data_IF_489704879316
#
_entry.id   IF_489704879316
#
_cell.length_a   1.000
_cell.length_b   1.000
_cell.length_c   1.000
_cell.angle_alpha   90.00
_cell.angle_beta   90.00
_cell.angle_gamma   90.00
#
_symmetry.space_group_name_H-M   'P 1'
#
loop_
_entity.id
_entity.type
_entity.pdbx_description
1 polymer ?
#
# COMPACT_ATOMS: atom_id res chain seq x y z
N UNK A 1 11.09 -31.73 22.27
CA UNK A 1 11.47 -30.19 21.81
C UNK A 1 9.90 -30.08 21.18
N UNK A 2 9.50 -28.83 21.10
CA UNK A 2 8.55 -28.32 20.70
C UNK A 2 8.66 -27.39 19.09
N UNK A 3 8.58 -28.02 18.12
CA UNK A 3 8.26 -27.75 17.02
C UNK A 3 8.20 -26.33 17.09
N UNK A 4 8.69 -25.10 16.87
CA UNK A 4 7.91 -23.86 17.14
C UNK A 4 7.77 -23.51 15.80
N UNK A 5 6.95 -23.41 15.04
CA UNK A 5 6.29 -23.48 13.94
C UNK A 5 6.41 -22.23 13.53
N UNK A 6 7.44 -22.00 12.87
CA UNK A 6 7.44 -19.98 12.25
C UNK A 6 5.94 -19.82 12.21
N UNK A 7 5.92 -18.18 12.72
CA UNK A 7 4.77 -17.76 12.58
C UNK A 7 4.83 -17.14 10.88
N UNK A 8 3.57 -16.23 10.63
CA UNK A 8 3.28 -16.04 9.25
C UNK A 8 3.84 -14.90 8.90
N UNK A 9 4.10 -13.75 9.72
CA UNK A 9 4.81 -12.62 9.97
C UNK A 9 6.45 -12.65 9.64
N UNK A 10 7.13 -14.19 10.22
CA UNK A 10 8.34 -14.22 10.38
C UNK A 10 8.33 -14.83 9.01
N UNK A 11 7.69 -15.88 8.33
CA UNK A 11 8.15 -16.08 6.66
C UNK A 11 8.25 -15.04 6.15
N UNK A 12 6.94 -14.26 6.13
CA UNK A 12 7.25 -13.22 5.25
C UNK A 12 8.44 -11.99 5.25
N UNK A 13 9.01 -11.88 6.46
CA UNK A 13 10.02 -11.26 7.37
C UNK A 13 11.40 -11.80 5.94
N UNK A 14 11.12 -13.31 6.37
CA UNK A 14 12.17 -14.35 6.18
C UNK A 14 12.90 -13.89 4.75
N UNK A 15 11.34 -13.35 3.32
CA UNK A 15 11.54 -13.49 1.86
C UNK A 15 11.74 -12.10 1.92
N UNK A 16 11.16 -11.23 2.59
CA UNK A 16 11.66 -9.86 2.35
C UNK A 16 13.33 -9.48 1.98
N UNK A 17 12.76 -8.52 1.37
CA UNK A 17 14.43 -7.26 1.54
C UNK A 17 15.11 -6.81 2.76
N UNK A 18 16.15 -6.29 2.46
CA UNK A 18 16.55 -5.41 3.72
C UNK A 18 15.76 -4.35 3.79
N UNK A 19 15.82 -3.98 5.31
CA UNK A 19 15.29 -3.00 6.09
C UNK A 19 15.46 -1.57 5.22
N UNK A 20 14.15 -0.57 4.79
CA UNK A 20 14.73 0.76 4.38
C UNK A 20 15.05 2.01 5.34
N UNK A 21 15.16 1.42 6.56
CA UNK A 21 15.50 2.59 7.80
C UNK A 21 16.02 1.94 9.01
N UNK A 22 17.01 2.40 9.95
CA UNK A 22 17.02 1.36 11.21
C UNK A 22 16.10 1.44 12.08
N UNK A 23 15.84 0.69 13.09
CA UNK A 23 14.83 0.36 13.69
C UNK A 23 14.26 1.51 14.36
N UNK A 24 13.20 2.10 14.64
CA UNK A 24 12.24 3.49 15.38
C UNK A 24 10.39 2.98 15.50
N UNK A 25 10.20 3.60 16.52
CA UNK A 25 9.08 3.10 17.43
C UNK A 25 7.83 4.00 16.44
N UNK A 26 6.71 4.06 16.55
CA UNK A 26 5.66 4.57 16.24
C UNK A 26 5.59 6.10 16.87
N UNK A 27 5.49 6.92 16.19
CA UNK A 27 5.15 8.18 17.14
C UNK A 27 3.74 8.44 17.33
N UNK A 28 3.38 9.50 18.07
CA UNK A 28 2.11 9.44 18.74
C UNK A 28 0.70 9.29 18.13
N UNK A 29 1.06 10.00 16.74
CA UNK A 29 -0.21 10.21 16.05
C UNK A 29 -0.19 9.02 14.71
N UNK A 30 0.76 8.40 14.76
CA UNK A 30 0.41 6.72 14.10
C UNK A 30 0.20 5.54 14.98
N UNK A 31 0.32 6.12 16.11
CA UNK A 31 -0.14 5.39 17.03
C UNK A 31 -1.66 5.45 16.99
N UNK A 32 -2.01 6.67 17.63
CA UNK A 32 -3.57 6.70 17.57
C UNK A 32 -4.50 6.45 16.45
N UNK A 33 -3.74 6.53 15.33
CA UNK A 33 -4.53 6.26 13.77
C UNK A 33 -4.31 4.58 13.74
N UNK A 34 -3.14 3.54 14.15
CA UNK A 34 -3.16 2.43 14.33
C UNK A 34 -4.19 1.65 15.24
N UNK A 35 -4.17 2.88 16.42
CA UNK A 35 -5.15 1.77 17.31
C UNK A 35 -5.15 0.62 18.35
N UNK A 36 -5.94 -0.18 17.90
CA UNK A 36 -5.97 -1.14 19.10
C UNK A 36 -4.67 -2.19 17.94
N UNK A 37 -3.64 -1.96 17.29
CA UNK A 37 -3.05 -2.36 16.40
C UNK A 37 -1.55 -2.17 16.40
N UNK A 38 -1.65 -0.90 16.89
CA UNK A 38 -0.24 -0.09 17.26
C UNK A 38 1.27 -0.92 17.94
N UNK A 39 0.64 -1.54 18.67
CA UNK A 39 2.13 -2.24 19.14
C UNK A 39 2.38 -3.55 18.55
N UNK A 40 1.51 -4.05 17.87
CA UNK A 40 1.73 -5.26 16.90
C UNK A 40 2.22 -4.58 15.70
N UNK A 41 2.13 -3.41 14.86
CA UNK A 41 2.65 -3.26 14.04
C UNK A 41 4.28 -2.13 14.57
N UNK A 42 4.06 -1.86 15.55
CA UNK A 42 5.47 -1.23 16.10
C UNK A 42 6.32 -2.56 16.23
N UNK A 43 5.81 -3.42 16.48
CA UNK A 43 6.90 -5.10 17.32
C UNK A 43 7.27 -5.68 15.32
N UNK A 44 6.53 -5.13 13.87
CA UNK A 44 6.95 -5.50 13.05
C UNK A 44 8.17 -4.92 12.78
N UNK A 45 7.85 -3.41 13.05
CA UNK A 45 8.97 -2.36 11.96
C UNK A 45 10.18 -2.49 12.91
N UNK A 46 9.65 -2.82 13.98
CA UNK A 46 11.15 -2.96 14.91
C UNK A 46 12.20 -4.09 14.85
N UNK A 47 11.45 -5.02 14.28
CA UNK A 47 12.16 -6.22 13.50
C UNK A 47 13.34 -5.95 12.08
N UNK A 48 12.28 -5.25 11.41
CA UNK A 48 12.40 -4.98 9.72
C UNK A 48 11.49 -3.65 9.83
N UNK A 49 12.27 -2.68 9.73
CA UNK A 49 11.77 -1.04 9.51
C UNK A 49 11.40 -0.84 7.89
N UNK A 50 10.29 -1.10 7.60
CA UNK A 50 10.19 -1.37 5.76
C UNK A 50 10.97 -2.26 5.36
N UNK A 51 9.95 -2.37 4.56
CA UNK A 51 10.99 -3.76 3.30
C UNK A 51 10.20 -3.59 2.30
N UNK A 52 10.38 -4.22 1.23
CA UNK A 52 9.79 -4.33 -0.07
C UNK A 52 10.20 -5.95 -0.13
N UNK A 53 8.67 -6.73 -0.73
CA UNK A 53 9.11 -8.05 -1.11
C UNK A 53 8.14 -8.42 -2.02
N UNK A 54 8.49 -10.08 -3.05
CA UNK A 54 8.17 -10.02 -4.62
C UNK A 54 8.52 -9.28 -5.16
N UNK A 55 9.60 -9.15 -5.33
CA UNK A 55 10.25 -7.72 -6.51
C UNK A 55 10.00 -6.73 -6.21
N UNK A 56 9.77 -6.50 -5.17
CA UNK A 56 8.55 -4.20 -4.83
C UNK A 56 7.55 -4.76 -5.38
N UNK A 57 7.22 -5.82 -5.76
CA UNK A 57 5.61 -5.66 -5.39
C UNK A 57 4.54 -5.53 -4.40
N UNK A 58 5.33 -5.95 -3.25
CA UNK A 58 4.80 -5.67 -1.82
C UNK A 58 5.92 -4.29 -1.11
N UNK A 59 5.27 -3.39 -1.22
CA UNK A 59 5.72 -2.32 -0.17
C UNK A 59 5.44 -2.31 1.46
N UNK A 60 6.60 -2.29 2.34
CA UNK A 60 5.68 -2.02 4.13
C UNK A 60 7.01 -0.79 3.98
N UNK A 61 5.95 0.26 4.71
CA UNK A 61 6.96 1.85 4.90
C UNK A 61 7.48 1.66 5.94
N UNK A 62 8.67 2.63 6.27
CA UNK A 62 9.42 2.60 6.95
C UNK A 62 8.98 3.79 8.35
N UNK A 63 8.87 3.36 9.68
CA UNK A 63 8.92 4.49 10.25
C UNK A 63 10.07 5.55 10.74
N UNK A 64 9.87 6.59 10.99
CA UNK A 64 10.77 7.76 11.64
C UNK A 64 11.70 8.24 10.29
N UNK A 65 13.13 9.00 10.35
CA UNK A 65 13.46 9.71 9.33
C UNK A 65 13.76 8.77 8.50
N UNK A 66 13.33 8.95 6.83
CA UNK A 66 14.03 8.16 5.68
C UNK A 66 15.20 9.17 5.52
N UNK A 67 15.94 8.65 4.34
CA UNK A 67 17.36 9.20 3.61
C UNK A 67 16.60 10.54 3.01
N UNK A 68 16.93 11.67 2.94
CA UNK A 68 16.71 13.03 1.51
C UNK A 68 16.64 12.06 0.37
N UNK A 69 15.41 12.51 0.09
CA UNK A 69 15.06 11.67 -1.41
C UNK A 69 14.35 10.40 -1.76
N UNK A 70 15.06 9.34 -0.49
CA UNK A 70 14.55 8.43 -0.37
C UNK A 70 12.63 8.38 -0.45
N UNK A 71 12.17 7.31 -0.72
CA UNK A 71 10.54 7.06 0.00
C UNK A 71 10.22 8.34 0.72
N UNK A 72 8.90 7.94 0.78
CA UNK A 72 8.12 8.47 1.97
C UNK A 72 8.10 7.94 3.06
N UNK A 73 8.30 8.27 4.31
CA UNK A 73 7.91 7.34 5.82
C UNK A 73 6.95 7.59 6.11
N UNK A 74 6.33 6.19 7.00
CA UNK A 74 5.08 6.05 7.41
C UNK A 74 4.58 7.20 8.00
N UNK A 75 5.07 8.00 8.45
CA UNK A 75 4.24 9.86 8.90
C UNK A 75 4.37 10.25 8.00
N UNK A 76 5.30 10.17 7.31
CA UNK A 76 4.44 11.37 6.01
C UNK A 76 3.71 10.70 4.72
N UNK A 77 3.82 9.42 4.78
CA UNK A 77 2.63 9.08 4.45
C UNK A 77 1.01 9.09 4.50
N UNK A 78 1.13 9.30 6.12
CA UNK A 78 -0.12 9.30 6.73
C UNK A 78 -0.11 10.54 6.70
N UNK A 79 0.22 11.83 6.59
CA UNK A 79 0.18 13.39 6.53
C UNK A 79 -1.33 13.74 5.63
N UNK A 80 -1.48 14.40 6.43
CA UNK A 80 -3.31 14.54 5.78
C UNK A 80 -2.88 15.69 4.29
N UNK A 81 -1.73 16.41 4.79
CA UNK A 81 -1.44 17.45 3.64
C UNK A 81 -1.04 16.73 1.97
N UNK A 82 -0.48 15.30 2.14
CA UNK A 82 0.57 14.54 1.21
C UNK A 82 -0.54 14.16 -0.33
N UNK A 83 -1.69 13.46 0.35
CA UNK A 83 -2.32 12.98 -0.53
C UNK A 83 -3.90 12.45 0.15
N UNK A 84 -4.13 12.49 1.25
CA UNK A 84 -5.35 11.70 1.95
C UNK A 84 -6.54 13.11 2.26
N UNK A 85 -5.95 14.39 1.82
CA UNK A 85 -6.97 15.18 1.09
C UNK A 85 -7.93 15.44 0.18
N UNK A 86 -7.36 14.31 -1.05
CA UNK A 86 -7.94 14.07 -2.15
C UNK A 86 -9.05 12.67 -1.69
N UNK A 87 -9.17 12.38 -0.14
CA UNK A 87 -10.17 11.57 -0.16
C UNK A 87 -11.08 11.78 1.18
N UNK A 88 -11.81 13.23 1.47
CA UNK A 88 -12.48 13.33 2.65
C UNK A 88 -13.26 12.27 4.00
N UNK A 89 -13.39 11.13 3.02
CA UNK A 89 -13.87 10.14 3.86
C UNK A 89 -12.67 9.29 4.90
N UNK A 90 -11.39 9.99 4.80
CA UNK A 90 -10.45 9.36 5.25
C UNK A 90 -10.14 10.16 7.20
N UNK A 91 -11.24 11.20 7.11
CA UNK A 91 -10.82 11.62 8.00
C UNK A 91 -12.26 11.20 9.19
N UNK A 92 -13.21 10.48 8.54
CA UNK A 92 -14.55 9.77 9.12
C UNK A 92 -13.85 9.47 10.38
N UNK A 93 -12.54 8.17 10.21
CA UNK A 93 -12.56 7.24 11.24
C UNK A 93 -11.07 7.16 11.24
N UNK A 94 -10.41 7.06 12.40
CA UNK A 94 -8.75 6.59 12.17
C UNK A 94 -8.71 5.56 11.00
N UNK A 95 -7.80 5.72 10.60
CA UNK A 95 -7.07 4.88 9.54
C UNK A 95 -5.56 5.14 9.45
N UNK A 96 -4.45 3.83 9.13
CA UNK A 96 -2.84 3.89 9.39
C UNK A 96 -2.54 3.43 7.93
N UNK A 97 -2.09 3.50 6.97
CA UNK A 97 -1.94 3.24 5.94
C UNK A 97 -0.43 2.27 5.97
N UNK A 98 0.06 1.19 6.37
CA UNK A 98 1.19 0.91 6.48
C UNK A 98 1.93 -0.39 5.63
N UNK A 99 1.54 -0.26 4.53
CA UNK A 99 1.80 -1.03 3.04
C UNK A 99 1.10 -0.74 2.20
N UNK A 100 1.61 -1.16 0.43
CA UNK A 100 0.84 -1.01 -0.71
C UNK A 100 1.60 -2.05 -1.75
N UNK A 101 0.55 -2.68 -2.40
CA UNK A 101 0.98 -3.28 -3.73
C UNK A 101 1.63 -2.54 -4.62
N UNK A 102 2.11 -3.00 -6.00
CA UNK A 102 2.74 -3.03 -6.73
C UNK A 102 1.74 -1.80 -7.85
N UNK A 103 0.69 -1.33 -7.44
CA UNK A 103 -0.32 -0.36 -7.91
C UNK A 103 -0.89 0.49 -7.66
N UNK A 104 -0.53 0.54 -5.99
CA UNK A 104 -0.79 1.55 -4.74
C UNK A 104 -2.08 0.89 -4.40
N UNK A 105 -2.29 0.44 -4.47
CA UNK A 105 -3.44 -0.36 -3.53
C UNK A 105 -2.82 -0.21 -2.20
N UNK A 106 -3.58 0.47 -1.07
CA UNK A 106 -3.35 0.48 0.17
C UNK A 106 -3.30 -0.42 1.28
N UNK A 107 -2.83 -0.92 1.91
CA UNK A 107 -3.04 -1.98 3.29
C UNK A 107 -3.04 -0.89 4.44
N UNK A 108 -4.43 -1.28 5.42
CA UNK A 108 -4.36 -0.34 6.32
C UNK A 108 -4.84 -0.92 7.58
N UNK A 109 -4.75 -0.30 8.52
CA UNK A 109 -4.99 -0.63 10.03
C UNK A 109 -6.22 0.01 9.84
N UNK A 110 -7.71 -0.36 10.04
CA UNK A 110 -8.98 0.18 10.39
C UNK A 110 -9.88 -0.55 11.01
N UNK A 111 -10.42 0.40 12.23
CA UNK A 111 -11.16 -0.74 13.27
C UNK A 111 -10.72 -1.61 13.70
N UNK A 112 -9.42 -1.64 13.98
CA UNK A 112 -8.73 -3.00 14.95
C UNK A 112 -8.62 -4.35 13.46
N UNK A 113 -9.18 -3.80 12.40
CA UNK A 113 -8.70 -5.63 11.47
C UNK A 113 -7.77 -4.13 10.74
N UNK A 114 -7.37 -5.70 9.64
CA UNK A 114 -6.58 -5.18 7.79
C UNK A 114 -7.62 -4.89 7.39
N UNK A 115 -7.51 -3.99 6.63
CA UNK A 115 -8.52 -3.46 5.15
C UNK A 115 -7.39 -3.40 3.90
N UNK A 116 -7.91 -3.59 2.84
CA UNK A 116 -7.20 -2.94 1.56
C UNK A 116 -8.11 -1.55 1.40
N UNK A 117 -7.37 -0.84 0.46
CA UNK A 117 -8.02 0.35 -0.03
C UNK A 117 -7.45 0.51 -1.08
N UNK A 118 -8.56 0.67 -2.21
CA UNK A 118 -8.77 1.03 -3.42
C UNK A 118 -8.93 2.48 -3.64
N UNK A 119 -7.85 2.82 -4.16
CA UNK A 119 -7.32 4.63 -4.16
C UNK A 119 -8.13 5.02 -5.89
N UNK A 120 -8.76 4.29 -7.19
CA UNK A 120 -9.84 4.29 -7.98
C UNK A 120 -11.09 5.16 -7.80
N UNK A 121 -11.59 4.22 -6.32
CA UNK A 121 -12.59 4.27 -5.90
C UNK A 121 -12.90 4.92 -4.88
N UNK A 122 -11.85 5.29 -3.59
CA UNK A 122 -12.16 5.48 -2.39
C UNK A 122 -13.08 4.38 -1.37
N UNK A 123 -12.62 2.84 -1.64
CA UNK A 123 -13.21 1.71 -1.06
C UNK A 123 -12.50 1.12 -0.38
N UNK A 124 -12.73 0.71 1.30
CA UNK A 124 -12.41 -0.28 1.71
C UNK A 124 -13.11 -1.30 1.47
N UNK A 125 -11.81 -2.47 1.82
CA UNK A 125 -11.96 -4.19 1.98
C UNK A 125 -11.78 -4.91 3.17
N UNK A 126 -12.44 -5.91 3.73
CA UNK A 126 -11.98 -6.71 4.67
C UNK A 126 -10.79 -7.39 4.48
N UNK A 127 -9.65 -7.44 4.93
CA UNK A 127 -9.05 -8.76 4.38
C UNK A 127 -7.92 -9.67 5.76
N UNK A 128 -8.16 -9.16 6.84
CA UNK A 128 -7.73 -9.87 7.82
C UNK A 128 -7.79 -9.70 9.30
N UNK A 129 -8.18 -9.82 10.65
CA UNK A 129 -8.08 -9.51 12.02
C UNK A 129 -7.44 -8.50 11.97
N UNK A 130 -6.20 -9.05 11.96
CA UNK A 130 -4.43 -9.00 12.32
C UNK A 130 -3.43 -8.80 11.28
N UNK A 131 -2.28 -8.38 11.94
CA UNK A 131 -1.08 -8.57 10.94
C UNK A 131 -0.40 -9.46 10.78
N UNK A 132 -0.44 -10.89 11.55
CA UNK A 132 -0.32 -12.07 11.00
C UNK A 132 -1.39 -13.06 10.27
N UNK A 133 -2.72 -12.59 10.72
CA UNK A 133 -3.58 -12.86 9.42
C UNK A 133 -3.42 -12.03 7.71
N UNK A 134 -2.68 -11.47 8.07
CA UNK A 134 -2.15 -10.22 6.42
C UNK A 134 -1.82 -10.81 6.62
N UNK A 135 -0.51 -11.06 7.16
CA UNK A 135 0.58 -12.03 6.27
C UNK A 135 0.65 -13.60 5.73
N UNK A 136 -0.33 -13.84 6.85
CA UNK A 136 -1.14 -15.07 6.00
C UNK A 136 -1.60 -15.41 4.87
N UNK A 137 -2.86 -14.05 4.44
CA UNK A 137 -3.43 -14.16 3.15
C UNK A 137 -2.35 -13.43 2.00
N UNK A 138 -1.25 -12.69 2.42
CA UNK A 138 -0.30 -12.64 1.28
C UNK A 138 0.81 -13.50 1.10
N UNK A 139 0.90 -14.33 1.65
CA UNK A 139 1.75 -15.63 1.63
C UNK A 139 0.86 -16.50 0.96
N UNK A 140 -0.17 -16.84 1.17
CA UNK A 140 -1.26 -17.30 0.45
C UNK A 140 -1.86 -17.39 -1.10
N UNK A 141 -1.77 -15.90 -1.38
CA UNK A 141 -2.16 -14.75 -2.92
C UNK A 141 -1.25 -14.29 -3.15
N UNK A 142 0.18 -13.61 -2.82
CA UNK A 142 0.83 -12.85 -3.17
C UNK A 142 0.55 -12.60 -4.07
N UNK A 143 0.37 -13.35 -5.44
CA UNK A 143 0.25 -12.96 -7.17
C UNK A 143 -0.63 -11.92 -7.39
N UNK A 144 -2.31 -11.82 -6.64
CA UNK A 144 -3.34 -11.57 -6.37
C UNK A 144 -2.98 -10.19 -5.75
N UNK A 145 -3.09 -10.20 -4.55
CA UNK A 145 -2.47 -9.09 -3.32
C UNK A 145 -1.52 -8.21 -3.49
N UNK A 146 -0.68 -8.48 -4.42
CA UNK A 146 0.39 -7.61 -4.37
C UNK A 146 0.86 -7.26 -5.87
N UNK A 147 -0.04 -7.66 -7.03
CA UNK A 147 0.06 -7.74 -8.30
C UNK A 147 1.35 -7.97 -8.99
N UNK A 148 2.50 -9.01 -8.24
CA UNK A 148 3.34 -9.68 -8.60
C UNK A 148 3.54 -10.36 -10.37
N UNK A 149 2.64 -11.01 -10.73
CA UNK A 149 2.49 -11.37 -12.60
C UNK A 149 2.83 -9.88 -13.39
N UNK A 150 2.34 -9.30 -12.89
CA UNK A 150 2.40 -7.80 -13.89
C UNK A 150 3.54 -7.24 -13.70
N UNK A 151 4.17 -6.96 -12.25
CA UNK A 151 5.01 -6.60 -11.56
C UNK A 151 6.36 -7.40 -12.11
N UNK A 152 6.24 -8.71 -12.41
CA UNK A 152 7.48 -9.52 -12.85
C UNK A 152 7.78 -8.83 -14.21
N UNK A 153 6.22 -9.30 -14.93
CA UNK A 153 6.49 -9.14 -16.52
C UNK A 153 7.00 -7.96 -17.11
N UNK A 154 6.56 -6.74 -16.00
CA UNK A 154 6.94 -4.90 -17.09
C UNK A 154 8.58 -5.09 -16.20
N UNK A 155 8.86 -4.94 -14.87
CA UNK A 155 10.31 -5.45 -14.58
C UNK A 155 11.61 -6.32 -15.50
N UNK A 156 11.01 -7.66 -16.11
CA UNK A 156 11.34 -7.87 -17.23
C UNK A 156 11.64 -7.12 -18.50
N UNK A 157 11.00 -6.26 -18.93
CA UNK A 157 10.74 -5.22 -20.29
C UNK A 157 11.77 -4.06 -20.11
N UNK A 158 11.73 -3.64 -18.83
CA UNK A 158 11.87 -2.54 -18.55
C UNK A 158 12.88 -2.19 -17.47
N UNK A 159 13.01 -3.00 -16.91
CA UNK A 159 14.49 -2.97 -15.56
C UNK A 159 13.86 -3.07 -14.16
N UNK A 160 14.61 -2.93 -13.22
CA UNK A 160 14.08 -3.03 -11.77
C UNK A 160 12.93 -1.42 -11.58
N UNK A 161 12.08 -1.77 -11.00
CA UNK A 161 11.13 -0.61 -10.20
C UNK A 161 12.00 0.27 -9.46
N UNK A 162 12.07 1.49 -9.83
CA UNK A 162 12.75 2.57 -8.25
C UNK A 162 11.83 1.95 -6.97
N UNK A 163 12.59 2.97 -6.61
CA UNK A 163 12.06 3.39 -4.73
C UNK A 163 11.09 4.21 -4.99
N UNK A 164 10.10 4.18 -4.56
CA UNK A 164 8.85 5.49 -4.58
C UNK A 164 8.14 5.34 -5.63
N UNK A 165 8.38 4.41 -6.78
CA UNK A 165 7.66 4.34 -8.04
C UNK A 165 6.80 2.97 -7.72
N UNK A 166 5.66 3.35 -8.94
CA UNK A 166 4.76 1.88 -8.56
C UNK A 166 4.33 1.83 -10.16
N UNK A 167 3.73 0.92 -10.55
CA UNK A 167 2.95 0.51 -11.84
C UNK A 167 1.48 1.28 -11.78
N UNK A 168 1.68 2.61 -12.60
CA UNK A 168 0.01 3.14 -12.38
C UNK A 168 -0.23 2.71 -13.64
N UNK A 169 -1.74 2.51 -14.08
CA UNK A 169 -2.81 2.03 -14.91
C UNK A 169 -2.60 3.45 -16.10
N UNK A 170 -2.01 3.21 -17.38
CA UNK A 170 -2.83 4.60 -18.28
C UNK A 170 -3.93 4.86 -18.46
N UNK A 171 -4.83 3.26 -18.25
CA UNK A 171 -6.39 3.48 -18.24
C UNK A 171 -6.84 2.82 -16.80
N UNK A 172 -7.50 3.36 -15.92
CA UNK A 172 -7.76 2.95 -14.40
C UNK A 172 -8.64 1.60 -14.51
N UNK A 173 -8.19 0.83 -13.73
CA UNK A 173 -9.08 -0.45 -14.02
C UNK A 173 -10.24 -0.38 -13.19
N UNK A 174 -10.09 0.17 -12.37
CA UNK A 174 -12.03 0.74 -12.59
C UNK A 174 -12.83 1.42 -13.90
N UNK A 175 -12.14 1.81 -14.46
CA UNK A 175 -12.32 2.11 -15.77
C UNK A 175 -12.34 1.28 -16.81
N UNK A 176 -12.12 -0.19 -16.91
CA UNK A 176 -12.28 -1.36 -17.86
C UNK A 176 -10.65 -1.44 -18.60
N UNK A 177 -9.34 -0.42 -17.58
CA UNK A 177 -8.58 -0.54 -17.99
C UNK A 177 -7.97 -2.03 -18.09
N UNK A 178 -6.80 -2.63 -18.93
CA UNK A 178 -6.73 -3.87 -19.04
C UNK A 178 -5.69 -4.51 -17.74
N UNK A 179 -5.86 -5.70 -17.19
CA UNK A 179 -4.50 -5.74 -16.19
C UNK A 179 -3.85 -6.80 -16.94
N UNK A 180 -2.84 -5.94 -17.71
CA UNK A 180 -1.88 -6.18 -19.00
C UNK A 180 -0.94 -5.24 -19.36
N UNK A 181 0.65 -5.54 -18.89
CA UNK A 181 1.91 -4.57 -19.38
C UNK A 181 1.80 -3.50 -20.37
N UNK A 182 1.08 -3.65 -21.08
CA UNK A 182 0.90 -2.39 -21.97
C UNK A 182 -0.04 -1.45 -21.27
N UNK A 183 -0.69 -1.13 -20.96
CA UNK A 183 -1.28 -0.76 -20.10
C UNK A 183 -0.71 0.06 -18.29
N UNK A 184 0.31 -0.19 -18.09
CA UNK A 184 1.61 0.36 -17.16
C UNK A 184 2.58 0.92 -17.76
N UNK A 185 2.77 1.98 -16.73
CA UNK A 185 3.56 2.65 -16.75
C UNK A 185 4.13 3.01 -15.55
N UNK A 186 5.57 3.33 -15.24
CA UNK A 186 5.49 3.96 -13.92
C UNK A 186 5.59 5.20 -13.87
N UNK A 187 5.46 5.78 -12.30
CA UNK A 187 4.73 6.75 -12.35
C UNK A 187 4.94 6.76 -10.31
N UNK A 188 5.44 8.72 -9.72
CA UNK A 188 5.22 8.51 -8.38
C UNK A 188 4.25 7.88 -7.88
N UNK A 189 4.45 7.51 -6.67
CA UNK A 189 3.40 6.95 -5.37
C UNK A 189 2.18 8.13 -5.22
N UNK A 190 3.09 8.96 -4.17
CA UNK A 190 2.21 9.97 -4.72
C UNK A 190 1.32 10.71 -5.25
N UNK A 191 2.01 11.09 -6.22
CA UNK A 191 1.27 11.62 -7.45
C UNK A 191 0.11 10.69 -8.21
N UNK A 192 0.28 9.39 -8.18
CA UNK A 192 -0.49 8.29 -8.48
C UNK A 192 -1.63 8.42 -7.24
N UNK A 193 -1.51 8.50 -5.85
CA UNK A 193 -2.59 8.59 -4.96
C UNK A 193 -3.42 9.81 -5.12
N UNK A 194 -2.85 11.12 -5.37
CA UNK A 194 -3.54 12.17 -5.86
C UNK A 194 -4.06 12.41 -6.92
N UNK A 195 -3.87 11.54 -7.89
CA UNK A 195 -4.67 11.39 -9.22
C UNK A 195 -5.96 10.62 -8.73
N UNK A 196 -5.59 9.55 -8.77
CA UNK A 196 -7.05 8.60 -8.28
C UNK A 196 -7.69 9.00 -7.71
N UNK A 197 -7.15 9.78 -6.42
CA UNK A 197 -7.99 10.30 -5.06
C UNK A 197 -9.23 11.74 -5.78
N UNK A 198 -8.09 12.34 -6.85
CA UNK A 198 -9.32 13.45 -7.47
C UNK A 198 -10.14 12.44 -8.48
N UNK A 199 -9.84 11.70 -8.81
CA UNK A 199 -11.05 10.92 -10.11
C UNK A 199 -11.53 10.28 -9.11
N UNK A 200 -11.46 9.41 -7.99
CA UNK A 200 -12.50 9.05 -7.51
C UNK A 200 -13.70 9.67 -6.74
N UNK A 201 -13.20 10.95 -6.48
CA UNK A 201 -13.96 11.79 -5.98
C UNK A 201 -15.07 12.80 -6.96
N UNK A 202 -14.46 12.81 -8.41
CA UNK A 202 -15.39 13.13 -9.48
C UNK A 202 -16.46 11.96 -10.12
N UNK A 203 -15.85 10.62 -9.75
CA UNK A 203 -16.72 9.51 -9.73
C UNK A 203 -17.75 9.33 -8.58
N UNK A 204 -17.97 9.81 -7.45
CA UNK A 204 -18.64 9.63 -6.48
C UNK A 204 -19.87 10.03 -6.55
N UNK A 205 -20.94 8.71 -6.53
CA UNK A 205 -22.68 9.48 -6.66
C UNK A 205 -22.73 8.66 -8.20
N UNK A 206 -21.76 8.33 -9.41
CA UNK A 206 -22.31 8.17 -10.66
C UNK A 206 -22.25 6.61 -10.59
N UNK A 207 -23.91 6.63 -11.65
CA UNK A 207 -23.96 5.42 -12.07
C UNK A 207 -23.26 4.58 -12.53
N UNK A 208 -22.81 2.94 -12.19
CA UNK A 208 -22.14 2.22 -12.94
C UNK A 208 -22.56 2.36 -14.50
N UNK A 209 -21.17 2.47 -15.27
CA UNK A 209 -21.80 2.43 -16.93
C UNK A 209 -21.29 3.64 -17.64
N UNK A 210 -21.72 5.03 -16.88
CA UNK A 210 -21.54 6.32 -17.11
C UNK A 210 -20.43 6.83 -17.89
N UNK A 211 -20.34 7.23 -18.95
CA UNK A 211 -19.05 7.35 -19.17
C UNK A 211 -18.76 8.95 -19.13
N UNK A 212 -17.30 9.01 -18.31
CA UNK A 212 -16.82 10.01 -17.96
C UNK A 212 -15.99 10.65 -19.01
N UNK A 213 -15.50 11.99 -19.33
CA UNK A 213 -14.36 12.40 -20.24
C UNK A 213 -13.78 13.32 -19.44
N UNK A 214 -12.94 12.82 -19.13
CA UNK A 214 -11.35 13.27 -18.04
C UNK A 214 -10.99 14.20 -19.25
N UNK A 215 -11.09 15.74 -18.53
CA UNK A 215 -10.12 16.61 -19.04
C UNK A 215 -9.11 17.33 -18.10
N UNK A 216 -7.66 16.64 -18.80
CA UNK A 216 -6.66 17.51 -17.73
C UNK A 216 -5.99 18.38 -18.44
N UNK A 217 -6.76 19.77 -17.82
CA UNK A 217 -6.03 20.92 -17.21
C UNK A 217 -4.72 21.35 -16.91
#
# INVERSE_FOLDING_TARGET
>A
MTDTQMSRLEKLLSISGEPLALPDTLDARSRDLAGTRADELESLLLRRNGFYAFESALHVFATGATAPGSESSLQQWNAPELWRFEFPELEEAPVLFFAEDVFGVQFCLRQGQVHTFEPETGKFEYLADDLEGWAAEILADYKFLTGWPLANAWQALHGPLAQGQRLLPITGFAFGGAFAVENLRTGDAIEGMRYRGYIAQQMKGMAAGTVVKLTVS
#
